data_IF_629554122570
#
_entry.id   IF_629554122570
#
_cell.length_a   1.000
_cell.length_b   1.000
_cell.length_c   1.000
_cell.angle_alpha   90.00
_cell.angle_beta   90.00
_cell.angle_gamma   90.00
#
_symmetry.space_group_name_H-M   'P 1'
#
loop_
_entity.id
_entity.type
_entity.pdbx_description
1 polymer ?
#
# COMPACT_ATOMS: atom_id res chain seq x y z
N UNK A 1 -26.86 26.07 -6.08
CA UNK A 1 -25.32 25.22 -6.32
C UNK A 1 -25.45 23.49 -5.60
N UNK A 2 -25.24 23.09 -6.56
CA UNK A 2 -25.90 21.46 -6.13
C UNK A 2 -24.67 21.06 -4.88
N UNK A 3 -25.16 20.96 -3.60
CA UNK A 3 -24.27 20.10 -2.90
C UNK A 3 -23.56 19.28 -3.67
N UNK A 4 -24.04 18.41 -4.16
CA UNK A 4 -23.69 17.04 -4.77
C UNK A 4 -21.99 17.01 -5.57
N UNK A 5 -21.59 18.14 -5.89
CA UNK A 5 -19.93 17.94 -6.49
C UNK A 5 -18.90 18.68 -5.67
N UNK A 6 -19.20 18.66 -4.40
CA UNK A 6 -17.78 19.03 -3.62
C UNK A 6 -17.77 17.59 -2.50
N UNK A 7 -16.53 17.22 -1.96
CA UNK A 7 -16.12 16.48 -1.22
C UNK A 7 -15.57 16.96 0.60
N UNK A 8 -16.42 16.66 1.19
CA UNK A 8 -16.02 17.17 2.34
C UNK A 8 -15.09 15.86 3.19
N UNK A 9 -14.11 16.56 4.12
CA UNK A 9 -13.31 15.92 5.30
C UNK A 9 -13.64 15.92 6.55
N UNK A 10 -14.02 15.18 7.25
CA UNK A 10 -14.04 15.36 8.94
C UNK A 10 -12.41 15.23 9.41
N UNK A 11 -12.15 16.44 10.01
CA UNK A 11 -10.97 16.77 10.84
C UNK A 11 -10.84 17.25 11.91
N UNK A 12 -10.41 16.61 12.94
CA UNK A 12 -10.81 17.16 14.25
C UNK A 12 -9.57 18.09 14.57
N UNK A 13 -10.04 19.05 15.22
CA UNK A 13 -9.40 20.56 15.21
C UNK A 13 -8.94 20.33 16.52
N UNK A 14 -7.19 20.71 17.05
CA UNK A 14 -6.87 20.31 18.47
C UNK A 14 -7.31 21.33 19.37
N UNK A 15 -7.21 22.97 18.42
CA UNK A 15 -7.35 24.14 19.13
C UNK A 15 -9.11 24.13 19.97
N UNK A 16 -9.92 24.08 19.29
CA UNK A 16 -11.53 23.75 19.59
C UNK A 16 -11.79 22.47 19.72
N UNK A 17 -11.22 21.47 19.75
CA UNK A 17 -11.41 20.27 20.82
C UNK A 17 -12.57 19.63 19.97
N UNK A 18 -13.20 20.15 18.62
CA UNK A 18 -14.02 19.18 18.48
C UNK A 18 -13.51 18.65 16.47
N UNK A 19 -14.54 17.76 15.53
CA UNK A 19 -14.32 17.72 14.68
C UNK A 19 -15.31 19.03 14.17
N UNK A 20 -14.39 19.06 12.91
CA UNK A 20 -14.60 20.02 11.71
C UNK A 20 -14.95 19.58 9.99
N UNK A 21 -15.88 20.35 9.43
CA UNK A 21 -16.16 19.79 7.86
C UNK A 21 -15.27 20.94 6.96
N UNK A 22 -14.27 20.20 6.23
CA UNK A 22 -13.82 21.11 5.02
C UNK A 22 -13.83 20.63 4.03
N UNK A 23 -13.34 21.58 2.52
CA UNK A 23 -13.75 20.71 1.76
C UNK A 23 -12.26 20.02 1.29
N UNK A 24 -12.27 18.80 0.91
CA UNK A 24 -11.10 18.44 0.73
C UNK A 24 -9.94 19.12 -0.24
N UNK A 25 -10.62 20.14 -1.43
CA UNK A 25 -9.11 20.81 -1.92
C UNK A 25 -8.63 21.97 -1.03
N UNK A 26 -9.26 22.64 -0.34
CA UNK A 26 -8.50 23.31 1.16
C UNK A 26 -8.09 22.79 1.95
N UNK A 27 -8.09 21.51 1.64
CA UNK A 27 -7.02 20.27 2.92
C UNK A 27 -5.34 20.17 2.01
N UNK A 28 -5.80 20.15 0.63
CA UNK A 28 -4.75 20.02 -0.18
C UNK A 28 -4.08 20.80 -0.19
N UNK A 29 -4.34 22.00 -0.30
CA UNK A 29 -3.46 23.54 -0.78
C UNK A 29 -2.92 23.48 0.80
N UNK A 30 -3.74 23.15 2.12
CA UNK A 30 -2.48 23.30 3.52
C UNK A 30 -1.02 21.54 3.91
N UNK A 31 -1.43 20.62 2.59
CA UNK A 31 -0.75 19.82 2.73
C UNK A 31 0.33 19.54 1.38
N UNK A 32 -0.11 20.70 0.42
CA UNK A 32 0.86 21.27 -0.42
C UNK A 32 2.43 21.88 0.08
N UNK A 33 1.75 22.97 1.02
CA UNK A 33 2.18 24.00 1.57
C UNK A 33 3.15 22.65 2.72
N UNK A 34 2.71 22.12 3.10
CA UNK A 34 3.73 21.09 4.44
C UNK A 34 4.62 20.54 3.52
N UNK A 35 4.96 19.97 2.61
CA UNK A 35 5.15 18.94 2.00
C UNK A 35 5.77 19.19 0.71
N UNK A 36 5.46 20.45 -0.31
CA UNK A 36 6.34 20.69 -1.37
C UNK A 36 6.64 21.81 -1.28
N UNK A 37 8.08 22.06 -1.94
CA UNK A 37 8.76 23.40 -2.15
C UNK A 37 7.90 24.30 -3.07
N UNK A 38 7.14 25.33 -2.34
CA UNK A 38 5.86 26.04 -3.33
C UNK A 38 6.76 26.75 -4.45
N UNK A 39 7.77 26.92 -4.88
CA UNK A 39 8.95 27.22 -5.66
C UNK A 39 8.77 27.18 -6.94
N UNK A 40 8.73 25.26 -6.45
CA UNK A 40 8.35 24.57 -7.89
C UNK A 40 7.73 24.93 -9.18
N UNK A 41 8.09 24.17 -10.38
CA UNK A 41 6.99 23.88 -11.45
C UNK A 41 5.38 23.87 -10.96
N UNK A 42 4.81 24.52 -11.76
CA UNK A 42 3.14 24.48 -11.45
C UNK A 42 2.58 22.92 -12.40
N UNK A 43 3.44 22.21 -12.86
CA UNK A 43 3.41 20.56 -13.85
C UNK A 43 3.89 19.81 -12.32
N UNK A 44 5.04 20.31 -11.34
CA UNK A 44 5.22 19.32 -10.23
C UNK A 44 4.57 19.39 -9.39
N UNK A 45 4.15 20.79 -8.87
CA UNK A 45 2.64 21.31 -7.76
C UNK A 45 1.35 20.54 -7.95
N UNK A 46 0.82 20.34 -9.48
CA UNK A 46 -0.34 19.74 -10.00
C UNK A 46 -0.04 18.11 -9.59
N UNK A 47 1.23 17.87 -10.05
CA UNK A 47 1.72 15.99 -9.82
C UNK A 47 1.69 16.00 -8.16
N UNK A 48 1.92 16.47 -7.33
CA UNK A 48 1.94 16.45 -5.47
C UNK A 48 0.51 16.46 -4.98
N UNK A 49 -0.22 17.79 -5.72
CA UNK A 49 -1.66 18.17 -5.74
C UNK A 49 -2.66 16.56 -5.88
N UNK A 50 -2.41 16.18 -7.08
CA UNK A 50 -2.98 14.71 -7.25
C UNK A 50 -2.64 13.69 -6.27
N UNK A 51 -1.35 13.66 -5.82
CA UNK A 51 -0.51 12.67 -4.49
C UNK A 51 -1.40 12.66 -2.95
N UNK A 52 -1.33 14.18 -2.92
CA UNK A 52 -2.02 14.59 -1.64
C UNK A 52 -3.35 13.78 -1.79
N UNK A 53 -3.94 14.25 -2.64
CA UNK A 53 -5.90 13.95 -2.92
C UNK A 53 -5.85 12.32 -2.68
N UNK A 54 -4.75 11.72 -3.62
CA UNK A 54 -5.07 10.15 -3.57
C UNK A 54 -4.89 9.52 -2.20
N UNK A 55 -3.58 10.19 -1.49
CA UNK A 55 -3.75 9.78 0.18
C UNK A 55 -4.53 9.68 0.84
N UNK A 56 -5.17 11.33 0.55
CA UNK A 56 -5.99 12.03 1.49
C UNK A 56 -7.55 10.85 1.30
N UNK A 57 -7.70 10.74 0.30
CA UNK A 57 -8.87 9.98 -0.30
C UNK A 57 -8.89 8.87 0.30
N UNK A 58 -7.54 8.18 0.11
CA UNK A 58 -7.20 6.54 0.72
C UNK A 58 -7.46 6.11 2.28
N UNK A 59 -7.78 7.39 2.72
CA UNK A 59 -7.63 7.39 4.65
C UNK A 59 -9.17 7.97 4.89
N UNK A 60 -9.86 8.59 4.39
CA UNK A 60 -11.37 8.45 4.29
C UNK A 60 -12.22 7.50 4.66
N UNK A 61 -12.66 7.46 5.71
CA UNK A 61 -13.73 6.55 5.98
C UNK A 61 -14.88 6.78 4.50
N UNK A 62 -15.13 7.63 4.14
CA UNK A 62 -15.95 7.65 2.82
C UNK A 62 -15.86 6.55 1.63
N UNK A 63 -14.51 6.33 1.71
CA UNK A 63 -14.19 5.41 0.02
C UNK A 63 -13.64 4.32 1.09
N UNK A 64 -13.58 3.76 2.14
CA UNK A 64 -13.19 2.63 2.66
C UNK A 64 -12.09 2.54 3.40
N UNK A 65 -11.64 3.76 4.06
CA UNK A 65 -10.15 4.09 4.76
C UNK A 65 -10.51 3.90 5.84
N UNK A 66 -9.23 3.83 6.99
CA UNK A 66 -9.43 3.53 8.47
C UNK A 66 -9.89 5.02 8.86
N UNK A 67 -9.38 6.09 8.64
CA UNK A 67 -9.55 7.29 8.88
C UNK A 67 -8.15 7.49 9.80
N UNK A 68 -8.80 8.87 11.08
CA UNK A 68 -7.60 9.05 11.94
C UNK A 68 -7.04 7.56 12.34
N UNK A 69 -5.89 7.45 13.25
CA UNK A 69 -5.50 6.62 14.09
C UNK A 69 -5.30 7.32 15.42
N UNK A 70 -5.64 8.53 15.22
CA UNK A 70 -5.23 9.40 16.76
C UNK A 70 -6.31 9.70 17.29
N UNK A 71 -7.93 9.94 16.60
CA UNK A 71 -9.05 11.00 17.10
C UNK A 71 -10.62 9.77 16.34
N UNK A 72 -11.26 9.47 16.93
CA UNK A 72 -12.52 8.41 16.46
C UNK A 72 -13.08 9.68 15.58
N UNK A 73 -14.23 9.07 14.97
CA UNK A 73 -14.69 9.17 14.19
C UNK A 73 -14.55 10.51 13.27
N UNK A 74 -13.39 10.69 12.73
CA UNK A 74 -12.68 11.83 11.60
C UNK A 74 -11.61 10.87 11.02
N UNK A 75 -11.41 11.61 9.83
CA UNK A 75 -10.80 10.96 8.49
C UNK A 75 -9.11 11.75 8.98
N UNK A 76 -8.66 12.57 9.42
CA UNK A 76 -7.61 13.41 9.62
C UNK A 76 -7.76 14.34 11.13
N UNK A 77 -6.86 15.00 11.63
CA UNK A 77 -6.39 15.78 12.02
C UNK A 77 -5.69 16.99 12.24
N UNK A 78 -5.39 18.61 12.67
CA UNK A 78 -4.91 19.37 12.15
C UNK A 78 -3.60 19.11 12.96
N UNK A 79 -3.13 18.30 13.48
CA UNK A 79 -1.75 17.80 14.12
C UNK A 79 -0.78 17.61 13.06
N UNK A 80 0.59 17.67 13.27
CA UNK A 80 2.03 18.00 13.02
C UNK A 80 2.27 16.63 12.23
N UNK A 81 1.63 15.75 12.57
CA UNK A 81 2.15 14.34 12.14
C UNK A 81 0.90 14.32 10.79
N UNK A 82 0.20 15.20 10.39
CA UNK A 82 -1.12 15.28 9.42
C UNK A 82 -0.39 16.52 8.42
N UNK A 83 -0.85 17.74 8.87
CA UNK A 83 -0.73 18.99 8.38
C UNK A 83 1.26 19.37 8.22
N UNK A 84 1.99 19.11 9.24
CA UNK A 84 3.04 20.29 9.45
C UNK A 84 2.62 21.25 10.17
N UNK A 85 3.84 22.21 10.53
CA UNK A 85 3.97 22.69 11.25
C UNK A 85 3.84 24.27 10.97
N UNK A 86 3.23 25.16 11.63
CA UNK A 86 3.11 26.63 11.57
C UNK A 86 2.32 26.94 9.63
N UNK A 87 1.50 26.12 9.48
CA UNK A 87 1.04 26.34 7.93
C UNK A 87 0.20 27.52 7.58
N UNK A 88 -0.48 28.38 9.19
CA UNK A 88 -1.00 29.60 8.60
C UNK A 88 0.48 30.70 8.69
N UNK A 89 1.23 30.17 8.59
CA UNK A 89 2.55 30.85 8.61
C UNK A 89 3.15 31.05 7.39
N UNK A 90 3.35 29.85 6.53
CA UNK A 90 3.64 29.73 5.71
C UNK A 90 2.83 30.23 4.90
N UNK A 91 1.76 29.74 4.80
CA UNK A 91 0.61 30.94 3.84
C UNK A 91 0.23 32.34 3.85
N UNK A 92 0.50 32.71 5.18
CA UNK A 92 0.56 34.41 5.13
C UNK A 92 1.97 34.94 4.30
N UNK A 93 2.94 34.11 4.17
CA UNK A 93 4.43 34.45 4.01
C UNK A 93 4.11 34.47 2.42
N UNK A 94 3.66 33.35 2.00
CA UNK A 94 3.73 33.51 0.41
C UNK A 94 3.17 35.10 -0.27
N UNK A 95 4.19 34.86 -1.80
CA UNK A 95 4.11 36.12 -2.38
C UNK A 95 2.65 35.81 -3.34
N UNK A 96 1.84 36.70 -3.84
CA UNK A 96 1.09 36.83 -4.54
C UNK A 96 0.86 35.89 -6.01
N UNK A 97 2.36 35.91 -6.38
CA UNK A 97 2.72 34.96 -7.61
C UNK A 97 2.46 33.66 -7.14
N UNK A 98 2.98 33.15 -6.00
CA UNK A 98 3.04 31.86 -5.77
C UNK A 98 1.75 31.26 -4.96
N UNK A 99 0.69 32.37 -4.66
CA UNK A 99 -0.43 31.73 -4.36
C UNK A 99 -1.27 31.32 -5.80
N UNK A 100 -1.36 32.32 -5.89
CA UNK A 100 -2.07 32.28 -7.44
C UNK A 100 -2.11 30.64 -8.05
N UNK A 101 -0.20 30.07 -8.34
CA UNK A 101 0.37 29.56 -8.90
C UNK A 101 -0.15 28.14 -8.54
N UNK A 102 -0.69 28.00 -6.67
CA UNK A 102 -1.11 27.39 -6.15
C UNK A 102 -2.04 26.75 -6.27
N UNK A 103 -3.29 27.95 -6.30
CA UNK A 103 -4.54 28.34 -6.83
C UNK A 103 -4.88 27.24 -7.96
N UNK A 104 -4.09 27.72 -8.67
CA UNK A 104 -4.11 27.09 -9.93
C UNK A 104 -3.86 25.46 -10.30
N UNK A 105 -2.75 25.61 -9.82
CA UNK A 105 -2.32 23.92 -9.89
C UNK A 105 -3.56 22.88 -9.19
N UNK A 106 -4.06 23.06 -8.04
CA UNK A 106 -4.99 22.73 -7.17
C UNK A 106 -6.42 22.81 -8.16
N UNK A 107 -6.78 23.53 -9.07
CA UNK A 107 -7.74 23.86 -9.66
C UNK A 107 -7.82 23.21 -10.82
N UNK A 108 -6.61 23.40 -11.48
CA UNK A 108 -6.69 22.39 -12.57
C UNK A 108 -6.43 20.77 -12.78
N UNK A 109 -6.25 20.25 -11.31
CA UNK A 109 -6.21 18.43 -10.51
C UNK A 109 -7.63 18.50 -10.12
N UNK A 110 -8.29 19.53 -9.48
CA UNK A 110 -9.44 18.95 -8.97
C UNK A 110 -10.26 17.93 -9.24
N UNK A 111 -10.29 17.06 -7.93
CA UNK A 111 -11.21 15.53 -8.18
C UNK A 111 -10.25 14.34 -8.80
N UNK A 112 -8.74 14.73 -9.61
CA UNK A 112 -7.69 13.74 -9.99
C UNK A 112 -7.07 12.93 -8.71
N UNK A 113 -7.23 11.79 -9.13
CA UNK A 113 -6.65 10.97 -7.97
C UNK A 113 -5.90 9.92 -8.93
N UNK A 114 -5.05 8.96 -8.54
CA UNK A 114 -3.89 8.16 -9.23
C UNK A 114 -4.67 6.91 -8.86
N UNK A 115 -5.13 5.80 -9.47
CA UNK A 115 -5.69 4.30 -8.92
C UNK A 115 -5.36 3.48 -10.28
N UNK A 116 -5.48 2.29 -9.85
CA UNK A 116 -4.82 0.79 -10.04
C UNK A 116 -6.18 0.00 -9.95
N UNK A 117 -6.64 -0.46 -11.29
CA UNK A 117 -7.92 -1.48 -11.17
C UNK A 117 -9.07 -0.62 -10.54
N UNK A 118 -9.30 1.21 -10.31
CA UNK A 118 -10.61 1.79 -9.75
C UNK A 118 -10.13 1.99 -8.14
N UNK A 119 -8.92 1.44 -7.73
CA UNK A 119 -8.33 1.65 -6.14
C UNK A 119 -7.38 2.61 -6.25
N UNK A 120 -7.66 3.80 -4.98
CA UNK A 120 -6.82 4.80 -5.23
C UNK A 120 -5.12 4.20 -4.80
N UNK A 121 -4.01 4.29 -5.38
CA UNK A 121 -2.96 4.04 -4.65
C UNK A 121 -2.32 4.41 -3.50
N UNK A 122 -1.55 3.22 -2.90
CA UNK A 122 -0.32 4.09 -2.05
C UNK A 122 0.44 5.18 -2.54
N UNK A 123 0.00 6.40 -3.07
CA UNK A 123 1.18 7.36 -3.55
C UNK A 123 2.08 7.84 -3.05
N UNK A 124 3.16 6.98 -3.21
CA UNK A 124 4.25 7.39 -2.13
C UNK A 124 5.00 8.32 -3.01
N UNK A 125 5.90 9.25 -2.22
CA UNK A 125 6.72 10.61 -3.02
C UNK A 125 7.86 10.56 -2.01
N UNK A 126 9.26 11.16 -1.96
CA UNK A 126 10.26 11.35 -0.99
C UNK A 126 11.12 13.08 -2.05
N UNK A 127 12.01 13.60 -1.03
CA UNK A 127 12.31 14.84 -1.86
C UNK A 127 13.58 14.55 -3.14
N UNK A 128 14.24 13.82 -2.81
CA UNK A 128 15.20 13.44 -3.82
C UNK A 128 15.90 11.97 -3.60
N UNK A 129 16.07 11.37 -5.26
CA UNK A 129 16.12 9.81 -4.91
C UNK A 129 17.65 9.54 -4.86
N UNK A 130 18.12 10.50 -5.67
CA UNK A 130 19.96 10.06 -5.63
C UNK A 130 19.97 9.45 -6.63
N UNK A 131 19.59 9.14 -7.89
CA UNK A 131 19.84 8.49 -9.48
C UNK A 131 19.08 7.56 -9.38
N UNK A 132 17.84 6.88 -8.22
CA UNK A 132 16.96 6.17 -9.14
C UNK A 132 15.29 5.52 -7.41
N UNK A 133 14.38 5.97 -8.71
CA UNK A 133 13.76 5.10 -6.78
C UNK A 133 14.08 3.71 -7.09
N UNK A 134 13.01 3.33 -5.55
CA UNK A 134 13.57 1.76 -5.86
C UNK A 134 11.87 0.99 -5.65
N UNK A 135 12.46 -0.28 -5.62
CA UNK A 135 11.21 -0.90 -5.63
C UNK A 135 10.61 -1.40 -4.22
N UNK A 136 9.17 -1.70 -4.09
CA UNK A 136 8.72 -1.34 -2.46
C UNK A 136 9.21 -2.70 -1.94
N UNK A 137 9.27 -4.08 -2.76
CA UNK A 137 10.15 -5.12 -1.52
C UNK A 137 11.45 -4.77 -1.03
N UNK A 138 12.09 -4.05 -1.26
CA UNK A 138 13.62 -3.50 -0.84
C UNK A 138 13.49 -2.53 0.36
N UNK A 139 11.91 -1.67 0.40
CA UNK A 139 11.87 -0.93 1.38
C UNK A 139 10.66 -1.19 2.32
N UNK A 140 10.19 -1.62 2.01
CA UNK A 140 8.45 -2.04 2.65
C UNK A 140 8.24 -3.45 2.88
N UNK A 141 9.05 -4.43 2.39
CA UNK A 141 8.71 -6.24 2.57
C UNK A 141 7.78 -6.69 1.49
N UNK A 142 7.10 -5.51 1.41
CA UNK A 142 6.15 -6.01 -0.04
C UNK A 142 5.93 -6.01 -1.44
N UNK A 143 5.86 -6.21 -2.59
CA UNK A 143 5.48 -5.89 -3.56
C UNK A 143 4.70 -5.27 -4.55
N UNK A 144 4.91 -4.13 -4.55
CA UNK A 144 3.89 -2.98 -5.21
C UNK A 144 3.66 -3.12 -6.79
N UNK A 145 2.73 -3.41 -7.02
CA UNK A 145 3.09 -3.23 -8.42
C UNK A 145 3.55 -1.80 -9.29
N UNK A 146 3.07 -1.08 -8.58
CA UNK A 146 2.83 0.57 -9.55
C UNK A 146 4.21 1.37 -8.69
N UNK A 147 4.66 0.84 -7.62
CA UNK A 147 6.11 1.16 -7.25
C UNK A 147 7.01 0.32 -7.40
N UNK A 148 7.65 0.82 -9.02
CA UNK A 148 8.76 0.05 -9.52
C UNK A 148 10.33 0.95 -9.16
N UNK A 149 11.15 0.50 -9.15
CA UNK A 149 12.71 1.19 -9.45
C UNK A 149 12.49 1.96 -10.61
N UNK A 150 12.54 3.27 -11.26
CA UNK A 150 12.67 3.99 -12.34
C UNK A 150 13.84 4.85 -11.98
N UNK A 151 15.01 4.99 -12.51
CA UNK A 151 16.25 5.40 -13.04
C UNK A 151 15.84 6.89 -12.93
N UNK A 152 16.79 7.60 -12.28
CA UNK A 152 16.21 9.11 -12.41
C UNK A 152 17.69 10.12 -12.61
N UNK A 153 17.48 11.19 -13.85
CA UNK A 153 18.93 11.89 -14.08
C UNK A 153 18.26 13.06 -13.48
N UNK A 154 17.23 13.25 -13.23
CA UNK A 154 16.60 14.83 -12.94
C UNK A 154 16.75 15.32 -11.59
N UNK A 155 16.96 14.43 -10.52
CA UNK A 155 17.44 15.20 -9.35
C UNK A 155 18.53 15.55 -8.85
N UNK A 156 19.66 15.70 -9.40
CA UNK A 156 20.96 16.00 -9.50
C UNK A 156 21.61 17.09 -9.22
N UNK A 157 20.43 18.06 -9.63
CA UNK A 157 20.75 19.26 -9.32
C UNK A 157 20.18 19.49 -7.37
N UNK A 158 19.24 18.76 -7.23
CA UNK A 158 18.52 18.88 -5.74
C UNK A 158 20.18 18.92 -5.08
N UNK A 159 19.13 20.32 -4.04
CA UNK A 159 20.31 20.27 -2.65
C UNK A 159 20.99 19.35 -1.66
N UNK A 160 19.61 18.24 -1.77
CA UNK A 160 20.17 16.84 -0.61
C UNK A 160 20.33 16.32 -1.84
N UNK A 161 21.32 16.32 -3.15
CA UNK A 161 21.78 15.01 -3.65
C UNK A 161 22.71 14.45 -3.16
N UNK A 162 24.16 15.14 -2.49
CA UNK A 162 24.67 14.68 -1.73
C UNK A 162 24.49 15.44 -0.52
N UNK A 163 24.76 14.86 0.83
CA UNK A 163 24.81 15.25 2.16
C UNK A 163 25.76 14.75 2.70
N UNK A 164 26.39 15.46 3.55
CA UNK A 164 27.90 15.21 4.59
C UNK A 164 27.37 15.63 5.69
N UNK A 165 27.58 14.49 6.97
CA UNK A 165 27.41 14.71 8.29
C UNK A 165 28.42 14.24 8.79
N UNK A 166 29.02 15.06 9.53
CA UNK A 166 30.02 14.41 10.91
C UNK A 166 29.47 14.11 12.13
N UNK A 167 30.05 12.69 12.65
CA UNK A 167 29.13 12.51 14.10
C UNK A 167 30.48 11.76 14.65
N UNK A 168 30.44 12.11 16.57
CA UNK A 168 31.05 11.70 17.55
C UNK A 168 30.82 9.90 17.80
N UNK A 169 32.01 9.19 17.69
CA UNK A 169 31.71 7.72 18.08
C UNK A 169 31.04 7.37 18.84
N UNK A 170 31.20 8.68 19.60
CA UNK A 170 30.57 8.13 21.32
C UNK A 170 28.97 8.63 21.03
N UNK A 171 28.47 9.46 20.21
CA UNK A 171 27.30 10.18 20.14
C UNK A 171 26.79 8.72 18.66
N UNK A 172 27.37 7.94 17.48
CA UNK A 172 26.93 6.86 17.15
C UNK A 172 26.66 5.55 18.36
N UNK A 173 27.50 5.59 19.08
CA UNK A 173 27.29 4.11 20.06
C UNK A 173 25.95 4.50 20.80
N UNK A 174 25.56 5.56 21.22
CA UNK A 174 24.36 5.82 21.99
C UNK A 174 23.43 5.43 20.88
N UNK A 175 23.50 6.35 19.39
CA UNK A 175 22.35 6.37 18.82
C UNK A 175 21.84 4.91 18.15
N UNK A 176 22.88 3.63 17.92
CA UNK A 176 22.97 2.72 17.62
C UNK A 176 23.12 1.40 18.39
N UNK A 177 22.82 2.08 19.92
CA UNK A 177 22.72 1.41 20.87
C UNK A 177 23.69 0.37 20.60
N UNK A 178 25.11 0.19 20.42
CA UNK A 178 26.04 -0.32 20.59
C UNK A 178 27.20 0.11 21.37
N UNK A 179 28.50 -0.84 21.55
CA UNK A 179 29.61 -0.53 22.18
C UNK A 179 30.73 -0.46 21.18
N UNK A 180 31.54 0.60 21.11
CA UNK A 180 32.97 0.68 20.67
C UNK A 180 33.89 0.14 21.30
N UNK A 181 35.18 -0.59 21.14
CA UNK A 181 35.77 -0.95 22.32
C UNK A 181 36.34 0.40 22.88
N UNK A 182 36.68 0.18 24.49
CA UNK A 182 37.56 1.25 24.92
C UNK A 182 38.79 1.59 25.01
N UNK A 183 39.69 2.43 24.22
CA UNK A 183 40.90 2.70 23.59
C UNK A 183 41.64 3.14 24.47
N UNK A 184 43.15 2.40 24.93
CA UNK A 184 44.39 2.77 25.21
C UNK A 184 45.55 2.82 24.66
N UNK A 185 46.58 2.90 24.94
CA UNK A 185 47.42 3.78 23.95
C UNK A 185 48.40 2.09 23.49
N UNK A 186 47.53 1.00 24.02
CA UNK A 186 48.20 -0.57 23.45
C UNK A 186 47.13 -1.27 22.96
N UNK A 187 46.23 -0.98 22.68
CA UNK A 187 45.22 -1.49 22.22
C UNK A 187 44.96 -1.35 20.75
N UNK A 188 44.70 -2.30 19.55
CA UNK A 188 44.89 -1.74 18.23
C UNK A 188 43.20 -1.66 17.44
N UNK A 189 43.30 -0.85 16.66
CA UNK A 189 41.85 -1.09 15.96
C UNK A 189 42.47 -0.87 14.49
N UNK A 190 42.34 -2.13 13.61
CA UNK A 190 42.37 -1.95 12.74
C UNK A 190 41.36 -1.40 11.75
N UNK A 191 41.39 -0.46 11.02
CA UNK A 191 40.41 0.57 10.17
C UNK A 191 41.31 0.17 8.62
N UNK A 192 40.41 -0.65 8.47
CA UNK A 192 40.87 -1.23 6.80
C UNK A 192 40.89 -0.83 6.08
N UNK A 193 41.54 0.12 5.27
CA UNK A 193 42.09 0.67 4.33
C UNK A 193 42.63 2.07 4.57
N UNK A 194 42.58 2.15 6.04
CA UNK A 194 43.51 3.08 6.84
C UNK A 194 44.49 3.40 7.56
N UNK A 195 44.25 2.29 9.02
CA UNK A 195 45.10 2.22 9.40
C UNK A 195 45.06 0.18 9.28
N UNK A 196 46.90 -0.11 9.10
CA UNK A 196 46.73 -1.21 8.70
C UNK A 196 48.32 -1.63 9.58
N UNK A 197 48.47 -3.12 9.43
CA UNK A 197 49.63 -4.01 9.84
C UNK A 197 50.36 -3.27 10.83
N UNK A 198 49.91 -2.27 12.11
CA UNK A 198 50.70 -2.31 13.14
C UNK A 198 51.23 -3.41 13.58
N UNK A 199 52.88 -3.59 13.88
CA UNK A 199 53.67 -4.46 14.67
C UNK A 199 54.27 -3.66 16.07
N UNK A 200 54.43 -4.14 16.84
CA UNK A 200 54.83 -3.59 17.54
C UNK A 200 56.18 -4.39 18.34
N UNK A 201 56.61 -3.92 19.25
CA UNK A 201 58.45 -4.64 20.03
C UNK A 201 57.69 -5.33 21.21
N UNK A 202 58.48 -6.18 21.85
CA UNK A 202 58.05 -6.98 23.10
C UNK A 202 57.96 -5.73 24.19
N UNK A 203 57.94 -4.65 24.35
CA UNK A 203 57.66 -3.23 25.04
C UNK A 203 56.53 -2.69 25.13
N UNK A 204 55.98 -2.91 23.31
CA UNK A 204 54.89 -2.43 23.41
C UNK A 204 54.77 -1.06 22.45
N UNK A 205 55.71 -0.69 21.57
CA UNK A 205 56.64 0.15 20.82
C UNK A 205 56.00 -0.26 19.40
N UNK A 206 55.54 0.86 18.63
CA UNK A 206 55.15 0.65 17.18
C UNK A 206 56.41 0.08 16.42
N UNK A 207 57.09 -0.87 16.19
CA UNK A 207 57.64 -0.44 15.34
C UNK A 207 57.76 -0.28 13.77
N UNK A 208 56.54 -0.89 13.71
CA UNK A 208 56.37 -0.22 12.26
C UNK A 208 54.62 -0.18 11.80
N UNK A 209 54.03 0.25 11.09
CA UNK A 209 52.60 0.90 10.68
C UNK A 209 52.28 1.01 9.30
N UNK A 210 51.15 0.56 8.59
CA UNK A 210 51.02 0.98 7.14
C UNK A 210 49.94 2.41 7.34
N UNK A 211 49.65 3.33 6.93
CA UNK A 211 48.80 4.36 6.87
C UNK A 211 48.23 4.70 5.03
N UNK A 212 47.23 4.31 4.97
CA UNK A 212 46.88 4.00 3.17
C UNK A 212 47.87 3.13 2.56
N UNK A 213 48.27 3.59 1.79
CA UNK A 213 49.16 2.53 0.82
C UNK A 213 50.85 2.80 1.18
N UNK A 214 51.10 3.06 2.23
CA UNK A 214 52.76 3.82 2.62
C UNK A 214 52.74 3.42 3.95
N UNK A 215 54.18 2.19 4.22
CA UNK A 215 54.26 1.87 4.94
C UNK A 215 55.63 2.59 5.88
N UNK A 216 55.66 3.07 7.29
CA UNK A 216 56.48 3.78 8.11
C UNK A 216 56.91 2.91 9.08
N UNK A 217 58.34 3.10 9.96
CA UNK A 217 58.39 2.84 11.22
C UNK A 217 58.35 3.62 11.83
N UNK A 218 57.97 2.92 13.11
CA UNK A 218 57.38 4.59 14.16
C UNK A 218 58.33 5.00 14.71
N UNK A 219 59.87 5.60 14.53
CA UNK A 219 60.11 6.44 14.50
C UNK A 219 59.80 7.74 13.86
N UNK A 220 59.73 7.30 12.31
CA UNK A 220 59.62 8.53 11.04
C UNK A 220 57.71 8.58 11.30
N UNK A 221 57.48 7.68 11.40
CA UNK A 221 55.76 8.05 11.99
C UNK A 221 55.65 9.25 13.14
N UNK A 222 56.48 8.65 13.79
CA UNK A 222 56.44 10.00 15.51
C UNK A 222 56.75 10.68 14.75
N UNK A 223 58.15 11.24 14.32
CA UNK A 223 58.95 12.90 13.61
C UNK A 223 57.28 13.40 12.84
N UNK A 224 56.86 12.64 11.67
CA UNK A 224 55.87 13.32 10.86
C UNK A 224 54.92 13.75 11.04
N UNK A 225 54.19 13.42 12.21
CA UNK A 225 52.80 13.69 13.32
C UNK A 225 52.96 14.46 14.33
N UNK A 226 54.32 14.80 14.68
CA UNK A 226 54.78 15.42 16.00
C UNK A 226 54.72 14.62 17.07
N UNK A 227 54.39 13.64 17.36
CA UNK A 227 53.91 12.92 18.59
C UNK A 227 54.85 12.37 19.52
N UNK A 228 54.50 12.42 20.79
CA UNK A 228 55.81 12.39 21.84
C UNK A 228 57.09 11.30 21.98
N UNK A 229 55.75 9.93 21.30
CA UNK A 229 56.23 8.16 21.35
C UNK A 229 55.80 7.89 20.33
N UNK A 230 57.02 6.58 20.44
CA UNK A 230 56.23 5.81 19.79
C UNK A 230 55.50 4.51 20.26
N UNK A 231 54.96 4.61 21.75
CA UNK A 231 53.56 4.03 21.91
C UNK A 231 52.80 4.48 21.84
N UNK A 232 52.19 4.71 20.85
CA UNK A 232 50.53 5.29 20.61
C UNK A 232 49.80 4.16 19.94
N UNK A 233 48.33 4.71 19.92
CA UNK A 233 47.56 3.72 19.38
C UNK A 233 46.75 4.94 18.50
N UNK A 234 45.85 4.63 17.44
CA UNK A 234 44.96 5.31 16.81
C UNK A 234 43.85 4.97 16.63
N UNK A 235 42.70 6.18 16.60
CA UNK A 235 41.34 5.63 16.84
C UNK A 235 40.41 7.06 15.84
N UNK A 236 39.50 6.69 15.68
CA UNK A 236 38.46 8.51 14.63
C UNK A 236 37.86 8.47 16.12
N UNK A 237 37.92 9.58 16.29
CA UNK A 237 37.26 10.45 17.20
C UNK A 237 36.00 10.69 16.50
N UNK A 238 35.52 10.84 15.54
CA UNK A 238 34.25 11.17 14.66
C UNK A 238 34.21 10.43 13.48
N UNK A 239 33.06 10.28 12.36
CA UNK A 239 33.00 9.67 11.44
C UNK A 239 32.47 10.79 10.58
N UNK A 240 32.69 10.82 9.36
CA UNK A 240 32.49 11.50 8.32
C UNK A 240 31.60 10.42 7.72
N UNK A 241 29.65 10.82 7.26
CA UNK A 241 28.83 9.71 6.36
C UNK A 241 28.64 10.64 5.65
N UNK A 242 28.56 10.32 4.50
CA UNK A 242 28.24 10.93 2.49
C UNK A 242 26.78 10.02 2.69
N UNK A 243 26.01 10.90 2.09
CA UNK A 243 24.62 10.26 2.03
C UNK A 243 24.14 10.94 0.46
N UNK A 244 23.36 9.91 -0.62
CA UNK A 244 23.06 10.38 -1.62
C UNK A 244 21.17 10.58 -1.69
N UNK A 245 20.79 11.54 -1.34
CA UNK A 245 19.30 11.45 -2.01
C UNK A 245 18.74 11.89 -0.43
N UNK A 246 17.46 11.72 -0.31
CA UNK A 246 16.92 12.66 0.87
C UNK A 246 15.48 11.53 0.86
N UNK A 247 14.98 10.44 1.61
CA UNK A 247 13.93 9.84 1.31
C UNK A 247 14.01 8.87 1.38
N UNK A 248 12.52 7.99 1.34
CA UNK A 248 13.08 6.17 1.33
C UNK A 248 12.70 5.61 0.09
N UNK A 249 12.98 6.83 -1.23
CA UNK A 249 13.03 6.56 -2.82
C UNK A 249 11.88 5.25 -3.08
N UNK A 250 10.59 5.63 -2.50
CA UNK A 250 9.50 4.75 -2.89
C UNK A 250 8.88 5.99 -3.90
N UNK A 251 8.11 5.47 -4.97
CA UNK A 251 7.48 6.75 -6.18
C UNK A 251 8.01 7.70 -6.27
N UNK A 252 7.00 8.94 -6.77
CA UNK A 252 7.26 9.94 -7.25
C UNK A 252 8.90 10.59 -6.30
N UNK A 253 10.02 11.23 -6.92
CA UNK A 253 10.61 11.99 -6.73
C UNK A 253 10.54 13.40 -6.99
N UNK A 254 10.25 14.65 -5.86
CA UNK A 254 10.37 15.40 -6.02
C UNK A 254 10.66 16.26 -6.76
N UNK A 255 12.20 16.60 -6.49
CA UNK A 255 13.43 17.16 -7.18
C UNK A 255 13.40 16.82 -8.64
N UNK A 256 13.38 15.31 -9.02
CA UNK A 256 12.95 15.09 -10.13
C UNK A 256 11.80 15.15 -11.13
N UNK A 257 10.58 15.41 -10.50
CA UNK A 257 9.70 15.83 -11.00
C UNK A 257 9.24 17.74 -11.18
N UNK A 258 9.90 18.23 -10.36
CA UNK A 258 10.18 19.35 -10.53
C UNK A 258 11.10 19.78 -11.63
N UNK A 259 12.11 19.04 -12.00
CA UNK A 259 13.33 19.00 -13.52
C UNK A 259 12.60 18.94 -14.35
N UNK A 260 11.62 17.37 -14.43
CA UNK A 260 11.02 17.00 -15.49
C UNK A 260 10.13 18.26 -16.35
N UNK A 261 9.37 18.84 -15.28
CA UNK A 261 7.95 20.33 -15.45
C UNK A 261 9.10 20.95 -15.92
N UNK A 262 10.49 21.45 -15.71
CA UNK A 262 11.22 22.20 -15.95
C UNK A 262 11.56 22.28 -17.21
N UNK A 263 11.77 20.80 -17.79
CA UNK A 263 11.94 20.40 -19.06
C UNK A 263 10.59 20.27 -20.21
N UNK A 264 9.50 20.65 -19.53
CA UNK A 264 8.41 20.90 -20.15
C UNK A 264 7.06 19.31 -20.04
N UNK A 265 7.66 18.78 -19.14
CA UNK A 265 6.72 17.41 -19.15
C UNK A 265 5.50 18.25 -18.19
N UNK A 266 4.44 17.33 -18.75
CA UNK A 266 3.24 17.74 -17.72
C UNK A 266 3.27 16.64 -16.45
N UNK A 267 1.87 17.17 -15.67
CA UNK A 267 1.82 15.98 -14.43
C UNK A 267 1.91 14.86 -14.35
N UNK A 268 0.64 14.64 -16.12
CA UNK A 268 0.63 13.00 -16.73
C UNK A 268 1.94 12.24 -16.62
N UNK A 269 2.34 13.21 -17.57
CA UNK A 269 3.89 12.28 -17.49
C UNK A 269 4.97 12.20 -16.92
N UNK A 270 4.91 12.76 -15.51
CA UNK A 270 5.51 12.82 -14.45
C UNK A 270 5.12 11.88 -13.72
N UNK A 271 3.98 11.65 -13.26
CA UNK A 271 2.96 10.73 -12.37
C UNK A 271 3.45 9.26 -13.29
N UNK A 272 3.26 9.62 -14.59
CA UNK A 272 3.03 7.92 -15.61
C UNK A 272 4.46 7.34 -15.75
N UNK A 273 5.54 8.09 -15.20
CA UNK A 273 6.74 8.11 -15.20
C UNK A 273 7.57 7.39 -13.94
N UNK A 274 6.55 8.03 -12.66
CA UNK A 274 7.10 7.17 -11.04
C UNK A 274 6.69 6.51 -10.89
N UNK A 275 5.06 6.10 -11.71
CA UNK A 275 3.99 5.19 -11.27
C UNK A 275 3.56 4.22 -12.25
N UNK A 276 4.11 3.37 -11.75
CA UNK A 276 3.69 1.90 -13.34
C UNK A 276 2.66 1.49 -13.13
N UNK A 277 1.58 1.78 -14.49
CA UNK A 277 0.45 1.45 -14.89
C UNK A 277 -0.92 2.02 -14.29
N UNK A 278 -0.46 3.22 -13.66
CA UNK A 278 -1.76 3.51 -12.78
C UNK A 278 -2.41 4.67 -14.20
N UNK A 279 -3.67 4.61 -13.50
CA UNK A 279 -4.64 5.76 -14.60
C UNK A 279 -4.60 7.56 -13.47
N UNK A 280 -4.85 7.97 -13.88
CA UNK A 280 -5.24 9.35 -13.61
C UNK A 280 -6.71 9.71 -14.11
N UNK A 281 -7.58 9.64 -13.16
CA UNK A 281 -9.07 9.96 -13.47
C UNK A 281 -9.59 10.79 -12.41
N UNK A 282 -11.03 11.59 -12.32
CA UNK A 282 -11.55 11.97 -11.42
C UNK A 282 -12.15 11.04 -10.70
N UNK A 283 -12.21 11.40 -9.32
CA UNK A 283 -12.62 10.60 -8.25
C UNK A 283 -14.40 10.22 -8.15
N UNK A 284 -14.30 8.56 -7.99
CA UNK A 284 -16.11 8.43 -8.17
C UNK A 284 -16.08 8.40 -6.73
N UNK A 285 -17.08 9.69 -6.83
CA UNK A 285 -18.19 9.33 -5.36
C UNK A 285 -19.04 8.09 -5.45
N UNK A 286 -18.88 8.05 -3.97
CA UNK A 286 -19.76 6.70 -3.37
C UNK A 286 -21.33 7.17 -3.94
N UNK A 287 -22.27 6.56 -4.40
CA UNK A 287 -23.42 6.95 -5.00
C UNK A 287 -24.27 5.75 -4.06
N UNK A 288 -25.41 6.08 -3.05
CA UNK A 288 -25.94 5.55 -2.48
C UNK A 288 -26.61 4.83 -3.12
N UNK A 289 -27.11 4.86 -4.24
CA UNK A 289 -27.71 3.97 -4.94
C UNK A 289 -26.81 2.78 -5.96
N UNK A 290 -25.56 3.26 -6.11
CA UNK A 290 -24.82 2.54 -6.76
C UNK A 290 -23.47 2.39 -5.75
N UNK A 291 -23.72 1.70 -4.88
CA UNK A 291 -22.56 1.35 -3.62
C UNK A 291 -20.87 0.86 -4.10
N UNK A 292 -21.76 0.20 -5.17
CA UNK A 292 -19.93 -0.67 -6.00
C UNK A 292 -19.62 0.07 -7.44
N UNK A 293 -20.07 1.10 -7.62
CA UNK A 293 -19.60 1.71 -8.76
C UNK A 293 -17.99 1.54 -8.68
N UNK A 294 -17.90 1.05 -10.17
CA UNK A 294 -16.08 1.34 -10.21
C UNK A 294 -15.99 0.00 -9.69
N UNK A 295 -15.90 -0.63 -9.23
CA UNK A 295 -15.53 -2.26 -8.62
C UNK A 295 -15.56 -3.35 -9.59
N UNK A 296 -14.75 -3.95 -10.12
CA UNK A 296 -14.91 -4.98 -10.34
C UNK A 296 -14.72 -6.49 -9.46
N UNK A 297 -15.49 -6.93 -10.01
CA UNK A 297 -15.73 -8.22 -9.24
C UNK A 297 -15.84 -9.33 -10.07
N UNK A 298 -15.05 -10.82 -9.62
CA UNK A 298 -15.00 -11.80 -10.72
C UNK A 298 -15.68 -13.31 -9.56
N UNK A 299 -16.56 -13.52 -10.07
CA UNK A 299 -17.42 -14.84 -9.48
C UNK A 299 -16.92 -16.16 -10.40
N UNK A 300 -16.90 -17.23 -9.29
CA UNK A 300 -16.00 -18.31 -9.91
C UNK A 300 -17.16 -18.94 -9.18
N UNK A 301 -18.28 -19.58 -10.34
CA UNK A 301 -18.67 -20.74 -10.38
C UNK A 301 -18.32 -22.15 -10.28
N UNK A 302 -18.49 -22.89 -9.36
CA UNK A 302 -17.72 -23.79 -9.22
C UNK A 302 -17.56 -25.00 -10.13
N UNK A 303 -16.51 -25.65 -10.23
CA UNK A 303 -16.93 -26.84 -11.25
C UNK A 303 -17.72 -26.63 -12.96
N UNK A 304 -18.34 -27.51 -13.73
CA UNK A 304 -18.99 -27.27 -14.71
C UNK A 304 -18.72 -28.14 -15.74
N UNK A 305 -18.99 -28.32 -16.88
CA UNK A 305 -18.79 -29.50 -17.61
C UNK A 305 -19.66 -30.58 -17.40
N UNK A 306 -18.69 -31.47 -18.33
CA UNK A 306 -19.21 -33.12 -18.18
C UNK A 306 -18.32 -33.89 -17.60
N UNK A 307 -17.06 -33.41 -17.50
CA UNK A 307 -16.05 -33.77 -16.86
C UNK A 307 -15.64 -33.19 -15.51
N UNK A 308 -16.59 -32.72 -14.62
CA UNK A 308 -16.46 -32.10 -13.27
C UNK A 308 -16.67 -33.33 -12.27
N UNK A 309 -15.56 -32.79 -11.26
CA UNK A 309 -15.66 -34.04 -10.48
C UNK A 309 -16.43 -32.99 -9.11
N UNK A 310 -17.81 -32.86 -9.49
CA UNK A 310 -18.81 -32.23 -8.39
C UNK A 310 -19.42 -32.60 -7.67
N UNK A 311 -19.68 -32.14 -6.47
CA UNK A 311 -21.01 -32.94 -5.46
C UNK A 311 -22.18 -33.44 -6.15
N UNK A 312 -22.61 -34.82 -6.19
CA UNK A 312 -24.09 -34.65 -6.63
C UNK A 312 -24.95 -35.13 -5.21
N UNK A 313 -25.52 -34.36 -4.48
CA UNK A 313 -26.47 -34.54 -3.53
C UNK A 313 -27.10 -36.03 -3.32
N UNK A 314 -28.23 -36.25 -2.76
CA UNK A 314 -28.78 -37.59 -2.72
C UNK A 314 -30.00 -38.04 -3.21
N UNK A 315 -30.99 -36.74 -3.79
CA UNK A 315 -31.58 -36.36 -4.88
C UNK A 315 -31.13 -35.80 -6.29
N UNK A 316 -30.32 -36.25 -6.55
CA UNK A 316 -29.38 -36.28 -7.79
C UNK A 316 -29.42 -34.62 -8.16
N UNK A 317 -29.45 -33.91 -6.83
CA UNK A 317 -29.18 -32.30 -7.60
C UNK A 317 -27.32 -32.11 -7.62
N UNK A 318 -26.98 -31.40 -8.37
CA UNK A 318 -25.38 -31.36 -8.29
C UNK A 318 -25.07 -30.00 -8.02
N UNK A 319 -24.09 -29.74 -7.45
CA UNK A 319 -23.52 -28.66 -7.00
C UNK A 319 -23.19 -27.76 -8.34
N UNK A 320 -22.56 -28.22 -9.26
CA UNK A 320 -22.21 -27.33 -10.63
C UNK A 320 -23.20 -26.55 -10.66
N UNK A 321 -24.99 -26.83 -10.92
CA UNK A 321 -26.05 -26.35 -11.58
C UNK A 321 -26.18 -25.08 -9.80
N UNK A 322 -26.53 -25.86 -8.88
CA UNK A 322 -26.59 -24.45 -7.84
C UNK A 322 -25.52 -23.43 -7.75
N UNK A 323 -24.76 -23.74 -7.80
CA UNK A 323 -23.36 -22.74 -7.66
C UNK A 323 -23.47 -21.82 -9.39
N UNK A 324 -23.80 -22.16 -10.16
CA UNK A 324 -24.05 -21.59 -11.45
C UNK A 324 -25.30 -20.78 -10.98
N UNK A 325 -26.31 -21.33 -10.55
CA UNK A 325 -27.33 -20.18 -10.32
C UNK A 325 -27.33 -19.16 -9.56
N UNK A 326 -26.81 -19.43 -8.00
CA UNK A 326 -26.13 -18.63 -7.33
C UNK A 326 -25.49 -17.39 -7.86
N UNK A 327 -24.51 -17.91 -8.57
CA UNK A 327 -23.60 -16.61 -9.50
C UNK A 327 -24.21 -15.73 -10.16
N UNK A 328 -25.41 -16.34 -11.33
CA UNK A 328 -25.98 -15.25 -11.97
C UNK A 328 -26.52 -14.15 -11.23
N UNK A 329 -27.33 -15.03 -9.91
CA UNK A 329 -28.48 -14.26 -9.33
C UNK A 329 -27.12 -12.74 -8.70
N UNK A 330 -26.23 -13.40 -7.90
CA UNK A 330 -25.03 -12.07 -7.32
C UNK A 330 -24.70 -11.50 -8.72
N UNK A 331 -24.01 -11.99 -10.09
CA UNK A 331 -24.39 -11.08 -10.87
C UNK A 331 -25.05 -10.08 -11.03
N UNK A 332 -26.52 -10.51 -11.39
CA UNK A 332 -27.24 -9.33 -11.41
C UNK A 332 -27.81 -8.28 -10.45
N UNK A 333 -27.39 -8.89 -9.31
CA UNK A 333 -27.48 -7.59 -8.35
C UNK A 333 -26.30 -6.79 -7.62
N UNK A 334 -25.07 -7.72 -8.00
CA UNK A 334 -23.44 -6.76 -7.72
C UNK A 334 -23.94 -5.61 -9.10
N UNK A 335 -24.16 -5.76 -9.80
CA UNK A 335 -24.13 -4.62 -11.34
C UNK A 335 -25.34 -3.74 -11.19
N UNK A 336 -26.59 -4.87 -10.39
CA UNK A 336 -27.78 -3.46 -9.91
C UNK A 336 -27.42 -2.38 -9.13
N UNK A 337 -26.25 -2.80 -8.55
CA UNK A 337 -25.58 -2.05 -6.99
C UNK A 337 -24.31 -1.37 -7.28
N UNK A 338 -23.69 -1.46 -8.79
CA UNK A 338 -22.88 -1.05 -9.75
C UNK A 338 -21.82 -1.48 -10.18
N UNK A 339 -21.61 -2.68 -9.89
CA UNK A 339 -20.33 -3.24 -10.27
C UNK A 339 -19.81 -3.73 -11.23
N UNK A 340 -19.16 -3.98 -11.99
CA UNK A 340 -18.55 -4.56 -13.28
C UNK A 340 -18.42 -5.98 -12.76
N UNK A 341 -19.29 -7.18 -13.24
CA UNK A 341 -19.47 -8.46 -12.70
C UNK A 341 -18.93 -9.45 -13.92
N UNK A 342 -18.25 -10.38 -13.87
CA UNK A 342 -17.20 -11.22 -15.02
C UNK A 342 -17.04 -12.76 -14.05
N UNK A 343 -18.19 -13.54 -14.64
CA UNK A 343 -18.04 -15.33 -14.11
C UNK A 343 -17.26 -15.78 -14.63
N UNK A 344 -16.46 -16.45 -14.17
CA UNK A 344 -15.74 -17.31 -14.84
C UNK A 344 -15.96 -18.41 -16.23
N UNK A 345 -17.50 -18.86 -15.96
CA UNK A 345 -18.28 -19.55 -16.83
C UNK A 345 -19.76 -18.77 -16.80
N UNK A 346 -20.84 -18.74 -17.80
CA UNK A 346 -22.00 -17.93 -17.72
C UNK A 346 -22.55 -18.90 -18.20
N UNK A 347 -22.29 -20.71 -18.75
CA UNK A 347 -22.90 -21.88 -18.75
C UNK A 347 -22.47 -23.28 -18.54
N UNK A 348 -23.21 -24.23 -18.25
CA UNK A 348 -22.55 -25.50 -17.86
C UNK A 348 -21.05 -26.04 -18.90
N UNK A 349 -19.91 -25.36 -18.26
CA UNK A 349 -19.13 -25.67 -19.38
C UNK A 349 -17.78 -26.07 -18.35
N UNK A 350 -16.53 -26.70 -18.84
CA UNK A 350 -15.92 -27.25 -17.96
C UNK A 350 -14.68 -25.58 -18.22
N UNK A 351 -14.12 -24.83 -17.49
CA UNK A 351 -13.00 -24.12 -17.35
C UNK A 351 -11.62 -24.51 -16.48
N UNK A 352 -10.61 -24.79 -17.07
CA UNK A 352 -9.52 -25.60 -15.87
C UNK A 352 -9.04 -24.50 -15.02
N UNK A 353 -8.25 -25.03 -14.25
CA UNK A 353 -8.09 -24.11 -12.75
C UNK A 353 -6.71 -22.89 -13.46
N UNK A 354 -6.27 -23.64 -14.33
CA UNK A 354 -5.44 -22.91 -14.74
C UNK A 354 -5.66 -21.29 -15.64
N UNK A 355 -6.59 -21.65 -16.14
CA UNK A 355 -7.22 -20.51 -17.03
C UNK A 355 -7.96 -19.89 -16.12
N UNK A 356 -8.93 -19.85 -15.27
CA UNK A 356 -9.76 -19.23 -13.99
C UNK A 356 -8.26 -18.46 -13.66
N UNK A 357 -7.30 -18.84 -12.99
CA UNK A 357 -6.45 -17.95 -12.63
C UNK A 357 -5.79 -17.48 -13.65
N UNK A 358 -5.08 -17.25 -14.95
CA UNK A 358 -4.70 -17.03 -15.44
C UNK A 358 -5.48 -15.57 -15.90
N UNK A 359 -7.15 -15.67 -15.93
CA UNK A 359 -7.86 -14.92 -16.19
C UNK A 359 -8.25 -13.84 -14.87
N UNK A 360 -8.12 -14.20 -14.06
CA UNK A 360 -7.80 -13.25 -13.18
C UNK A 360 -6.90 -12.80 -12.64
N UNK A 361 -5.61 -12.91 -13.02
CA UNK A 361 -4.47 -12.19 -13.30
C UNK A 361 -4.02 -11.33 -14.04
N UNK A 362 -4.47 -11.15 -15.18
CA UNK A 362 -5.07 -10.48 -15.93
C UNK A 362 -6.07 -9.75 -16.15
N UNK A 363 -7.33 -9.53 -15.34
CA UNK A 363 -8.33 -8.45 -15.40
C UNK A 363 -7.96 -7.81 -13.90
N UNK A 364 -7.29 -8.66 -13.06
CA UNK A 364 -6.86 -8.02 -11.33
C UNK A 364 -8.14 -7.58 -10.68
N UNK A 365 -9.27 -8.27 -10.32
CA UNK A 365 -10.55 -7.91 -10.19
C UNK A 365 -10.28 -7.16 -8.52
N UNK A 366 -11.07 -6.44 -7.74
CA UNK A 366 -10.66 -6.27 -6.66
C UNK A 366 -10.85 -7.32 -5.64
N UNK A 367 -11.88 -8.11 -6.38
CA UNK A 367 -12.33 -9.66 -5.60
C UNK A 367 -12.31 -10.72 -6.60
N UNK A 368 -11.86 -12.02 -5.92
CA UNK A 368 -12.26 -13.03 -6.90
C UNK A 368 -12.95 -14.06 -5.60
N UNK A 369 -14.58 -14.52 -5.94
CA UNK A 369 -15.00 -15.19 -5.54
C UNK A 369 -15.42 -16.63 -5.87
N UNK A 370 -14.65 -17.75 -5.08
CA UNK A 370 -15.17 -19.20 -6.04
C UNK A 370 -16.76 -19.45 -4.99
N UNK A 371 -17.79 -20.05 -5.53
CA UNK A 371 -19.08 -20.62 -5.11
C UNK A 371 -18.93 -22.04 -5.09
N UNK A 372 -18.97 -22.75 -3.63
CA UNK A 372 -19.24 -23.94 -3.97
C UNK A 372 -20.07 -24.79 -2.77
N UNK A 373 -20.79 -25.81 -2.63
CA UNK A 373 -21.14 -26.80 -1.96
C UNK A 373 -20.19 -27.69 -1.15
N UNK A 374 -20.58 -27.63 -0.11
CA UNK A 374 -19.69 -28.79 1.11
C UNK A 374 -20.31 -30.17 1.00
N UNK A 375 -19.61 -31.01 0.77
CA UNK A 375 -19.80 -32.69 1.25
C UNK A 375 -19.12 -33.34 2.37
N UNK A 376 -20.35 -34.09 2.97
CA UNK A 376 -19.27 -35.02 4.46
C UNK A 376 -20.17 -36.03 4.32
N UNK A 377 -19.56 -36.95 4.65
CA UNK A 377 -20.26 -38.38 4.99
C UNK A 377 -21.18 -38.43 6.34
N UNK A 378 -21.33 -37.64 7.21
CA UNK A 378 -22.89 -37.35 7.99
C UNK A 378 -23.48 -36.09 7.26
N UNK A 379 -24.47 -36.85 7.12
CA UNK A 379 -25.50 -35.90 6.18
C UNK A 379 -26.48 -35.49 7.13
N UNK A 380 -26.20 -35.55 8.21
CA UNK A 380 -26.79 -34.38 9.07
C UNK A 380 -25.77 -32.96 9.64
N UNK A 381 -25.08 -33.22 8.82
CA UNK A 381 -24.37 -31.50 8.90
C UNK A 381 -24.59 -30.85 7.98
N UNK A 382 -24.75 -29.38 8.14
CA UNK A 382 -25.39 -28.20 7.37
C UNK A 382 -24.68 -26.78 7.95
N UNK A 383 -24.55 -25.61 6.97
CA UNK A 383 -24.03 -24.01 7.33
C UNK A 383 -23.06 -23.88 5.87
N UNK A 384 -22.58 -23.10 6.10
CA UNK A 384 -21.96 -21.93 5.48
C UNK A 384 -19.88 -22.17 6.34
N UNK A 385 -18.97 -22.39 4.89
CA UNK A 385 -17.84 -22.33 5.84
C UNK A 385 -17.50 -21.22 4.71
N UNK A 386 -16.24 -20.47 4.94
CA UNK A 386 -15.83 -19.43 4.26
C UNK A 386 -14.27 -19.60 4.20
N UNK A 387 -13.51 -19.95 3.15
CA UNK A 387 -12.07 -19.98 2.80
C UNK A 387 -11.20 -18.72 2.31
N UNK A 388 -9.79 -18.42 2.72
CA UNK A 388 -9.04 -17.59 2.12
C UNK A 388 -7.83 -17.83 2.57
N UNK A 389 -7.19 -17.64 1.39
CA UNK A 389 -5.28 -17.55 1.52
C UNK A 389 -5.08 -16.42 3.07
N UNK A 390 -3.93 -17.85 3.65
CA UNK A 390 -2.49 -16.59 4.61
C UNK A 390 -2.65 -15.31 4.60
N UNK A 391 -2.60 -14.55 5.61
CA UNK A 391 -2.36 -13.36 5.84
C UNK A 391 -3.29 -12.58 4.22
N UNK A 392 -4.01 -12.56 3.89
CA UNK A 392 -5.10 -11.69 3.26
C UNK A 392 -6.17 -10.90 4.27
N UNK A 393 -5.81 -9.72 4.33
CA UNK A 393 -6.61 -8.60 5.77
C UNK A 393 -7.95 -8.62 5.11
N UNK A 394 -7.60 -8.18 3.51
CA UNK A 394 -9.22 -7.66 2.76
C UNK A 394 -10.19 -8.97 2.39
N UNK A 395 -9.49 -10.18 2.59
CA UNK A 395 -10.22 -11.46 2.17
C UNK A 395 -11.14 -11.38 3.42
N UNK A 396 -10.46 -11.96 5.07
CA UNK A 396 -11.05 -11.73 6.13
C UNK A 396 -12.04 -11.34 6.57
N UNK A 397 -12.04 -9.68 6.09
CA UNK A 397 -13.16 -8.55 6.60
C UNK A 397 -14.07 -8.98 5.79
N UNK A 398 -13.59 -9.34 4.41
CA UNK A 398 -15.08 -9.32 3.60
C UNK A 398 -16.22 -10.45 4.26
N UNK A 399 -15.35 -12.11 4.29
CA UNK A 399 -16.00 -12.78 4.94
C UNK A 399 -16.22 -13.07 6.42
N UNK A 400 -16.06 -12.24 6.95
CA UNK A 400 -16.72 -11.83 8.59
C UNK A 400 -18.21 -10.91 8.19
N UNK A 401 -18.28 -9.88 6.82
CA UNK A 401 -19.34 -9.21 6.86
C UNK A 401 -20.27 -10.48 5.92
N UNK A 402 -19.66 -11.05 5.10
CA UNK A 402 -20.63 -11.83 4.38
C UNK A 402 -21.11 -13.42 4.84
N UNK A 403 -20.67 -13.82 6.05
CA UNK A 403 -20.87 -14.93 7.29
C UNK A 403 -22.09 -13.95 8.00
N UNK A 404 -21.67 -12.96 8.42
CA UNK A 404 -22.72 -12.35 9.38
C UNK A 404 -23.95 -11.97 9.09
N UNK A 405 -24.17 -11.20 7.99
CA UNK A 405 -25.63 -11.28 6.87
C UNK A 405 -25.63 -12.46 6.25
N UNK A 406 -25.20 -13.85 6.15
CA UNK A 406 -26.23 -15.06 5.67
C UNK A 406 -26.18 -15.68 6.43
N UNK A 407 -25.70 -15.75 7.85
CA UNK A 407 -26.07 -16.53 8.68
C UNK A 407 -27.25 -15.56 9.72
N UNK A 408 -27.79 -14.51 9.27
CA UNK A 408 -28.72 -13.56 10.37
C UNK A 408 -29.80 -13.42 9.24
N UNK A 409 -30.03 -13.74 7.96
CA UNK A 409 -30.66 -13.28 7.01
C UNK A 409 -31.57 -14.42 6.59
N UNK A 410 -30.84 -15.85 6.59
CA UNK A 410 -31.29 -17.33 6.64
C UNK A 410 -30.61 -17.80 7.71
N UNK A 411 -31.28 -19.24 7.75
CA UNK A 411 -30.74 -20.19 8.61
C UNK A 411 -30.03 -21.05 8.49
N UNK A 412 -28.94 -21.06 7.11
CA UNK A 412 -27.27 -21.35 7.32
C UNK A 412 -26.63 -21.29 8.61
N UNK A 413 -26.24 -22.15 9.40
CA UNK A 413 -25.56 -21.89 10.36
C UNK A 413 -24.10 -21.57 9.75
N UNK A 414 -23.77 -20.20 10.80
CA UNK A 414 -21.78 -19.91 10.86
C UNK A 414 -21.01 -21.47 11.60
N UNK A 415 -20.09 -21.76 10.13
CA UNK A 415 -19.15 -22.95 10.58
C UNK A 415 -18.10 -22.17 10.14
N UNK A 416 -17.35 -21.15 10.57
CA UNK A 416 -16.48 -20.03 10.34
C UNK A 416 -15.57 -20.10 9.49
N UNK A 417 -14.50 -18.73 9.08
CA UNK A 417 -13.94 -18.36 8.13
C UNK A 417 -12.37 -19.18 8.69
N UNK A 418 -12.04 -20.08 7.36
CA UNK A 418 -10.70 -20.66 7.24
C UNK A 418 -9.95 -20.49 6.77
N UNK A 419 -8.30 -20.71 7.09
CA UNK A 419 -7.50 -20.84 6.20
C UNK A 419 -7.38 -21.73 5.42
N UNK A 420 -6.90 -22.01 3.84
CA UNK A 420 -6.78 -23.08 3.12
C UNK A 420 -5.66 -22.37 1.84
N UNK A 421 -5.24 -23.74 1.22
CA UNK A 421 -4.11 -23.61 0.56
C UNK A 421 -4.80 -23.97 -1.01
N UNK A 422 -5.96 -23.38 -1.11
CA UNK A 422 -6.31 -23.83 -1.90
C UNK A 422 -5.99 -23.74 -3.35
N UNK A 423 -5.30 -24.12 -4.59
CA UNK A 423 -4.99 -23.34 -6.00
C UNK A 423 -5.12 -22.27 -6.27
N UNK A 424 -6.40 -21.99 -6.17
CA UNK A 424 -7.17 -20.77 -7.10
C UNK A 424 -6.84 -19.75 -5.66
N UNK A 425 -6.67 -20.24 -4.45
CA UNK A 425 -6.59 -19.03 -3.59
C UNK A 425 -5.19 -18.50 -3.51
N UNK A 426 -4.22 -19.72 -4.23
CA UNK A 426 -3.13 -19.20 -3.78
C UNK A 426 -2.17 -18.76 -5.20
N UNK A 427 -2.66 -18.95 -5.64
CA UNK A 427 -2.04 -18.55 -7.09
C UNK A 427 -2.42 -17.19 -7.75
N UNK A 428 -4.35 -16.72 -7.38
CA UNK A 428 -4.55 -15.67 -7.75
C UNK A 428 -4.30 -14.45 -7.04
N UNK A 429 -2.90 -13.58 -7.54
CA UNK A 429 -2.63 -12.13 -7.20
C UNK A 429 -3.47 -10.76 -6.35
N UNK A 430 -4.75 -11.13 -6.40
CA UNK A 430 -5.65 -10.70 -5.36
C UNK A 430 -6.76 -11.01 -4.71
N UNK A 431 -6.83 -10.49 -4.04
CA UNK A 431 -7.68 -10.55 -2.51
C UNK A 431 -8.82 -11.78 -3.16
N UNK A 432 -9.35 -13.11 -2.29
CA UNK A 432 -10.32 -14.02 -2.75
C UNK A 432 -10.36 -14.90 -1.96
N UNK A 433 -12.07 -15.25 -2.39
CA UNK A 433 -12.59 -15.76 -1.20
C UNK A 433 -13.48 -17.25 -1.73
N UNK A 434 -13.66 -18.89 -1.39
CA UNK A 434 -13.74 -19.59 -1.45
C UNK A 434 -14.90 -19.99 -0.17
N UNK A 435 -15.86 -19.95 -1.35
CA UNK A 435 -17.31 -19.62 -0.04
C UNK A 435 -17.90 -21.11 -0.21
N UNK A 436 -17.93 -21.68 0.08
CA UNK A 436 -18.84 -23.44 0.68
C UNK A 436 -20.15 -22.66 0.93
N UNK A 437 -20.80 -22.86 0.38
CA UNK A 437 -22.59 -22.12 0.88
C UNK A 437 -23.25 -22.89 1.94
N UNK A 438 -23.35 -24.29 1.33
CA UNK A 438 -24.29 -25.45 1.99
C UNK A 438 -23.49 -26.68 1.68
N UNK A 439 -24.24 -27.66 2.63
CA UNK A 439 -24.06 -29.37 2.41
C UNK A 439 -24.87 -29.51 1.62
N UNK A 440 -24.70 -29.70 0.55
CA UNK A 440 -25.38 -30.57 -0.17
C UNK A 440 -25.83 -32.05 -0.12
N UNK A 441 -25.23 -32.67 0.57
CA UNK A 441 -25.55 -34.36 1.44
C UNK A 441 -26.54 -34.42 2.68
N UNK A 442 -26.85 -33.42 2.38
CA UNK A 442 -28.12 -33.10 4.14
C UNK A 442 -29.33 -33.00 2.81
N UNK A 443 -30.22 -33.76 3.32
CA UNK A 443 -31.23 -34.20 2.65
C UNK A 443 -32.42 -32.89 2.45
N UNK A 444 -32.42 -32.24 3.98
CA UNK A 444 -33.19 -31.13 3.77
C UNK A 444 -32.63 -29.42 3.46
N UNK A 445 -31.25 -29.23 3.64
CA UNK A 445 -30.28 -28.25 2.53
C UNK A 445 -30.62 -28.26 1.12
N UNK A 446 -30.49 -29.86 0.42
CA UNK A 446 -30.52 -30.16 -1.04
C UNK A 446 -32.10 -29.76 -1.31
N UNK A 447 -32.92 -29.80 -0.46
CA UNK A 447 -34.62 -29.64 -0.58
C UNK A 447 -34.58 -28.26 -0.97
N UNK A 448 -33.56 -27.13 -0.17
CA UNK A 448 -34.13 -25.94 0.38
C UNK A 448 -32.85 -25.27 -0.94
N UNK A 449 -31.98 -25.99 -1.21
CA UNK A 449 -31.06 -25.50 -2.67
C UNK A 449 -31.70 -25.60 -3.53
N UNK A 450 -32.75 -26.24 -3.91
CA UNK A 450 -33.95 -26.37 -5.50
C UNK A 450 -34.86 -25.17 -4.73
N UNK A 451 -35.16 -24.84 -4.02
CA UNK A 451 -35.84 -23.03 -3.61
C UNK A 451 -35.26 -22.16 -4.41
N UNK A 452 -35.54 -21.66 -5.44
CA UNK A 452 -35.26 -20.43 -6.09
C UNK A 452 -35.67 -19.15 -5.30
N UNK A 453 -36.54 -18.92 -4.60
CA UNK A 453 -36.46 -18.33 -2.89
C UNK A 453 -34.97 -18.39 -1.78
N UNK A 454 -34.87 -19.27 -1.78
CA UNK A 454 -33.48 -19.54 -0.65
C UNK A 454 -32.13 -19.37 -1.74
N UNK A 455 -32.02 -19.41 -2.77
CA UNK A 455 -31.02 -19.02 -3.84
C UNK A 455 -31.03 -17.37 -4.22
N UNK A 456 -32.29 -16.70 -3.86
CA UNK A 456 -32.07 -15.65 -4.34
C UNK A 456 -31.85 -15.07 -2.96
N UNK A 457 -32.16 -15.52 -1.27
CA UNK A 457 -31.86 -14.98 -0.45
C UNK A 457 -30.52 -15.36 0.07
N UNK A 458 -29.67 -16.53 -0.59
CA UNK A 458 -28.44 -16.67 -0.43
C UNK A 458 -27.13 -15.28 -0.97
N UNK A 459 -28.00 -15.14 -2.31
CA UNK A 459 -27.26 -14.44 -3.18
C UNK A 459 -27.79 -13.41 -2.52
N UNK A 460 -28.48 -12.26 -2.04
CA UNK A 460 -29.08 -10.74 -1.64
C UNK A 460 -28.30 -10.87 -0.21
N UNK A 461 -27.77 -11.65 0.49
CA UNK A 461 -27.39 -11.72 2.10
C UNK A 461 -25.77 -11.32 1.46
N UNK A 462 -25.01 -12.44 0.42
CA UNK A 462 -23.65 -12.10 -0.25
C UNK A 462 -23.73 -10.95 -0.70
N UNK A 463 -24.16 -10.35 -1.92
CA UNK A 463 -24.31 -9.10 -1.95
C UNK A 463 -24.15 -8.10 -0.82
N UNK A 464 -25.37 -7.93 0.25
CA UNK A 464 -25.22 -7.03 1.20
C UNK A 464 -23.84 -7.18 1.73
N UNK A 465 -23.06 -8.29 2.07
CA UNK A 465 -22.21 -8.28 2.91
C UNK A 465 -20.82 -7.71 2.30
N UNK A 466 -20.53 -8.40 0.72
CA UNK A 466 -20.06 -7.00 -0.40
C UNK A 466 -20.03 -5.71 -0.34
N UNK A 467 -21.34 -5.27 -0.45
CA UNK A 467 -21.95 -3.98 0.10
C UNK A 467 -21.60 -3.41 1.25
N UNK A 468 -21.70 -3.64 2.12
CA UNK A 468 -20.96 -3.62 3.59
C UNK A 468 -19.61 -3.49 4.07
N UNK A 469 -18.81 -3.88 2.99
CA UNK A 469 -17.87 -4.47 2.81
C UNK A 469 -16.94 -2.67 2.41
N UNK A 470 -17.68 -2.44 1.12
CA UNK A 470 -17.36 -0.99 0.72
C UNK A 470 -18.28 0.00 1.18
N UNK A 471 -19.12 0.16 2.07
CA UNK A 471 -19.60 0.92 3.08
C UNK A 471 -18.58 1.23 3.77
N UNK A 472 -18.72 2.13 4.29
CA UNK A 472 -17.26 2.91 5.08
C UNK A 472 -16.00 3.08 4.34
#
# INVERSE_FOLDING_TARGET
>A
MNKDKHIYIKMYNHEKGNIIERLVEDVIEMIILSQCPIEFNIEALKANAIIARTNLIRKMKLFGGEGSLYHENCDICDGEHYLGENILQKYKALSEKNLNKLEKAINDTKNLIITVNNKPIDARFHDTCGGSTENSENVIGTKTFYLRRVLCNYCKDSPNWQNEIEMDIKEISERLDTRFPYMNATENIRINNFVQDIKRDLLGRVASIKIGDSKFNGIDFKNKLDIDSTRFSIAPERLKIRTRGKGDGLGLCQWGANEMANLGKSYKQILEYYYTGIEIKEIDKPCINQPLKGRILMIDPGHGGNSSQDVIGIDGTREKDIVLDIAKLLKNQLEEAGAKVILTREVDEYVPLSQRVKTANEIRPNFFISLHLNSYHNSSIHGCEIYHYKNDRDSVNLALRIMKILSKDTDIIDRGIKIADFFILREIGVSSLHIEVEYLTNPDREKRLKDKKFLQNISKSITKGIIEYYKY
#
